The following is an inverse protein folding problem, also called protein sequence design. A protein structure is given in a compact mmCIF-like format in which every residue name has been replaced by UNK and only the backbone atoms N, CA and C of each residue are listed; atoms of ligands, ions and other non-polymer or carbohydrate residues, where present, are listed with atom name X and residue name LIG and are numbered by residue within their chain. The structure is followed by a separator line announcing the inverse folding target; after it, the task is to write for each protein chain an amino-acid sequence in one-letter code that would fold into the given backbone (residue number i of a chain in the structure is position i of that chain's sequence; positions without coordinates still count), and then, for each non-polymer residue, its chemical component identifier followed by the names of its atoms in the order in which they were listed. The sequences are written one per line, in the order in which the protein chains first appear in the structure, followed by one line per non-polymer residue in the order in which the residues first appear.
data_IF_093718254029
#
_entry.id   IF_093718254029
#
_cell.length_a   1.000
_cell.length_b   1.000
_cell.length_c   1.000
_cell.angle_alpha   90.00
_cell.angle_beta   90.00
_cell.angle_gamma   90.00
#
_symmetry.space_group_name_H-M   'P 1'
#
loop_
_entity.id
_entity.type
_entity.pdbx_description
1 polymer ?
#
# COMPACT_ATOMS: atom_id res chain seq x y z
N UNK A 1 -10.90 -16.03 0.59
CA UNK A 1 -11.23 -15.97 2.08
C UNK A 1 -10.02 -16.66 2.85
N UNK A 2 -9.05 -15.93 3.49
CA UNK A 2 -7.89 -16.73 4.06
C UNK A 2 -7.96 -17.12 5.57
N UNK A 3 -8.60 -18.17 5.36
CA UNK A 3 -8.95 -19.30 6.97
C UNK A 3 -8.08 -20.64 6.50
N UNK A 4 -7.12 -20.23 7.87
CA UNK A 4 -6.59 -19.10 9.01
C UNK A 4 -6.68 -17.91 8.70
N UNK A 5 -6.99 -16.93 9.27
CA UNK A 5 -6.64 -15.75 9.62
C UNK A 5 -4.65 -15.88 9.41
N UNK A 6 -4.10 -16.25 10.12
CA UNK A 6 -2.85 -16.82 10.30
C UNK A 6 -2.06 -16.91 9.12
N UNK A 7 -3.11 -17.33 8.30
CA UNK A 7 -1.88 -17.58 6.50
C UNK A 7 -1.68 -16.53 5.99
N UNK A 8 -1.96 -14.93 6.52
CA UNK A 8 -1.64 -13.79 5.84
C UNK A 8 -0.21 -13.83 6.17
N UNK A 9 0.10 -14.23 7.58
CA UNK A 9 1.85 -14.04 8.17
C UNK A 9 2.85 -14.52 7.10
N UNK A 10 2.25 -15.59 6.21
CA UNK A 10 3.06 -16.68 5.60
C UNK A 10 3.05 -15.45 4.31
N UNK A 11 2.54 -14.70 3.62
CA UNK A 11 3.55 -13.85 2.67
C UNK A 11 4.47 -12.41 2.91
N UNK A 12 5.10 -11.74 1.56
CA UNK A 12 5.78 -11.04 1.84
C UNK A 12 5.67 -10.38 -0.05
N UNK A 13 6.06 -9.18 0.32
CA UNK A 13 5.68 -8.10 -1.17
C UNK A 13 7.92 -8.12 -0.98
N UNK A 14 8.09 -8.32 -2.41
CA UNK A 14 9.22 -8.55 -2.54
C UNK A 14 9.70 -7.22 -3.61
N UNK A 15 10.14 -6.33 -2.79
CA UNK A 15 10.39 -5.31 -3.64
C UNK A 15 12.02 -5.52 -4.22
N UNK A 16 12.48 -5.30 -5.76
CA UNK A 16 13.40 -5.69 -6.19
C UNK A 16 14.85 -4.70 -5.64
N UNK A 17 15.92 -6.16 -5.10
CA UNK A 17 17.41 -5.13 -5.13
C UNK A 17 17.37 -5.25 -3.72
N UNK A 18 17.04 -6.43 -2.80
CA UNK A 18 17.25 -6.47 -1.23
C UNK A 18 17.59 -7.52 -1.12
N UNK A 19 18.37 -8.97 -1.45
CA UNK A 19 18.76 -10.25 -1.32
C UNK A 19 19.22 -10.77 0.29
N UNK A 20 17.77 -10.25 0.89
CA UNK A 20 17.73 -10.34 2.72
C UNK A 20 17.03 -10.31 3.29
N UNK A 21 16.00 -11.58 2.44
CA UNK A 21 14.67 -11.61 3.10
C UNK A 21 14.19 -13.06 3.49
N UNK A 22 14.00 -13.23 4.76
CA UNK A 22 13.17 -14.77 4.95
C UNK A 22 13.03 -15.71 3.51
N UNK A 23 13.77 -16.57 3.59
CA UNK A 23 13.43 -17.64 2.55
C UNK A 23 11.99 -18.51 2.65
N UNK A 24 11.49 -18.35 3.98
CA UNK A 24 10.42 -19.04 4.28
C UNK A 24 9.55 -18.51 3.77
N UNK A 25 8.82 -17.25 3.41
CA UNK A 25 7.99 -16.42 3.26
C UNK A 25 8.17 -16.52 1.83
N UNK A 26 6.19 -17.06 0.99
CA UNK A 26 6.02 -16.93 0.06
C UNK A 26 5.69 -15.50 -0.31
N UNK A 27 6.40 -14.90 -1.71
CA UNK A 27 5.62 -14.04 -2.31
C UNK A 27 3.81 -13.57 -2.29
N UNK A 28 3.50 -12.70 -2.34
CA UNK A 28 1.74 -12.50 -2.10
C UNK A 28 1.50 -12.58 -3.25
N UNK A 29 0.46 -13.11 -3.57
CA UNK A 29 -0.69 -13.68 -4.40
C UNK A 29 -0.24 -12.50 -5.55
N UNK A 30 -0.22 -12.25 -6.88
CA UNK A 30 0.09 -11.69 -7.91
C UNK A 30 -1.03 -10.20 -8.04
N UNK A 31 -2.49 -11.37 -7.83
CA UNK A 31 -3.56 -10.84 -7.90
C UNK A 31 -4.08 -10.01 -6.87
N UNK A 32 -3.70 -10.45 -5.64
CA UNK A 32 -4.06 -9.68 -4.62
C UNK A 32 -3.18 -8.49 -3.95
N UNK A 33 -1.56 -8.73 -4.59
CA UNK A 33 -0.97 -7.52 -4.31
C UNK A 33 -1.12 -6.11 -5.84
N UNK A 34 -1.77 -6.83 -6.78
CA UNK A 34 -2.57 -5.89 -8.24
C UNK A 34 -3.58 -5.13 -7.26
N UNK A 35 -4.26 -5.94 -6.94
CA UNK A 35 -5.81 -5.07 -6.51
C UNK A 35 -5.34 -4.01 -5.69
N UNK A 36 -4.58 -4.34 -4.46
CA UNK A 36 -4.53 -4.24 -3.09
C UNK A 36 -3.61 -2.36 -3.60
N UNK A 37 -2.64 -2.71 -4.94
CA UNK A 37 -1.63 -1.41 -5.04
C UNK A 37 -2.96 -0.34 -6.26
N UNK A 38 -3.77 -0.91 -6.55
CA UNK A 38 -4.97 -0.24 -7.94
C UNK A 38 -5.66 0.65 -7.12
N UNK A 39 -6.47 -0.09 -5.83
CA UNK A 39 -7.08 0.34 -4.85
C UNK A 39 -6.52 1.40 -4.29
N UNK A 40 -5.19 1.41 -3.96
CA UNK A 40 -4.99 2.69 -2.95
C UNK A 40 -4.52 4.02 -4.32
N UNK A 41 -3.80 3.38 -5.47
CA UNK A 41 -3.76 4.18 -6.63
C UNK A 41 -5.31 4.80 -6.67
N UNK A 42 -5.62 4.28 -7.02
CA UNK A 42 -7.71 4.79 -6.75
C UNK A 42 -8.08 5.69 -6.09
N UNK A 43 -8.02 5.50 -4.85
CA UNK A 43 -8.09 6.54 -3.65
C UNK A 43 -7.24 7.56 -3.69
N UNK A 44 -5.95 7.86 -4.72
CA UNK A 44 -5.06 8.94 -4.86
C UNK A 44 -5.33 9.77 -6.10
N UNK A 45 -6.37 9.26 -6.90
CA UNK A 45 -6.89 10.13 -8.12
C UNK A 45 -5.64 9.22 -9.60
N UNK A 46 -4.67 8.29 -9.32
CA UNK A 46 -4.47 7.66 -10.56
C UNK A 46 -4.78 6.56 -10.67
N UNK A 47 -6.30 6.47 -10.65
CA UNK A 47 -7.33 5.27 -11.12
C UNK A 47 -7.49 4.84 -12.37
N UNK A 48 -7.44 6.60 -12.95
CA UNK A 48 -8.11 6.50 -14.36
C UNK A 48 -7.32 5.85 -15.87
N UNK A 49 -8.29 5.21 -16.26
CA UNK A 49 -7.84 4.46 -17.89
C UNK A 49 -6.61 5.16 -18.14
N UNK A 50 -6.93 6.71 -18.60
CA UNK A 50 -5.62 7.22 -19.29
C UNK A 50 -4.47 7.43 -18.49
N UNK A 51 -4.13 7.18 -17.41
CA UNK A 51 -3.10 7.32 -16.26
C UNK A 51 -2.53 5.81 -16.74
N UNK A 52 -3.56 5.19 -16.18
CA UNK A 52 -3.00 3.37 -15.95
C UNK A 52 -2.66 2.83 -17.48
N UNK A 53 -3.17 3.44 -18.25
CA UNK A 53 -3.21 2.46 -19.87
C UNK A 53 -3.23 3.62 -20.99
N UNK A 54 -2.44 4.76 -21.11
CA UNK A 54 -2.48 5.64 -22.19
C UNK A 54 -2.75 4.87 -23.32
N UNK A 55 -1.94 4.07 -23.85
CA UNK A 55 -2.25 3.41 -25.43
C UNK A 55 -3.48 2.22 -25.60
N UNK A 56 -4.37 2.45 -24.61
CA UNK A 56 -5.49 1.41 -24.14
C UNK A 56 -6.87 2.18 -24.69
N UNK A 57 -6.41 3.73 -24.63
CA UNK A 57 -7.54 4.94 -24.70
C UNK A 57 -7.50 5.41 -25.86
N UNK A 58 -8.90 5.76 -25.89
CA UNK A 58 -8.84 7.25 -27.54
C UNK A 58 -8.57 8.50 -26.39
N UNK A 59 -7.93 8.98 -26.51
CA UNK A 59 -7.96 9.89 -25.82
C UNK A 59 -8.41 11.67 -25.94
N UNK A 60 -8.85 11.27 -27.39
CA UNK A 60 -9.52 12.22 -27.50
C UNK A 60 -10.96 12.88 -27.78
N UNK A 61 -11.15 11.42 -26.97
CA UNK A 61 -12.95 11.37 -26.54
C UNK A 61 -13.10 11.40 -25.21
N UNK A 62 -12.04 11.14 -24.62
CA UNK A 62 -11.81 11.22 -23.12
C UNK A 62 -12.06 12.62 -22.01
N UNK A 63 -13.30 12.88 -21.32
CA UNK A 63 -13.47 13.57 -20.59
C UNK A 63 -12.14 14.11 -19.67
N UNK A 64 -11.37 13.24 -19.07
CA UNK A 64 -10.61 13.08 -18.32
C UNK A 64 -9.21 14.02 -18.83
N UNK A 65 -9.06 13.46 -20.37
CA UNK A 65 -8.11 13.91 -21.15
C UNK A 65 -8.03 15.59 -21.25
N UNK A 66 -9.35 15.92 -21.97
CA UNK A 66 -10.20 17.14 -21.79
C UNK A 66 -9.93 18.37 -20.50
N UNK A 67 -9.91 17.96 -19.36
CA UNK A 67 -9.95 18.58 -18.61
C UNK A 67 -8.73 18.99 -17.98
N UNK A 68 -7.27 18.10 -18.73
CA UNK A 68 -6.30 18.36 -18.03
C UNK A 68 -5.31 19.71 -18.78
N UNK A 69 -5.68 20.79 -19.76
CA UNK A 69 -5.96 21.53 -19.99
C UNK A 69 -6.05 21.79 -21.50
N UNK A 70 -6.13 23.21 -22.03
CA UNK A 70 -6.76 23.66 -23.17
C UNK A 70 -6.10 23.66 -24.28
N UNK A 71 -4.85 23.15 -24.64
CA UNK A 71 -4.29 22.60 -25.67
C UNK A 71 -3.90 20.74 -25.74
N UNK A 72 -4.15 20.74 -27.09
CA UNK A 72 -3.69 19.23 -26.79
C UNK A 72 -2.15 18.75 -26.53
N UNK A 73 -0.90 19.83 -26.33
CA UNK A 73 0.05 19.89 -26.11
C UNK A 73 0.18 19.83 -24.24
N UNK A 74 -0.59 20.68 -23.90
CA UNK A 74 -0.60 20.88 -21.97
C UNK A 74 -1.22 19.60 -21.49
N UNK A 75 -2.73 19.22 -22.86
CA UNK A 75 -3.01 17.79 -21.70
C UNK A 75 -2.19 17.05 -21.88
N UNK A 76 -1.35 16.88 -22.46
CA UNK A 76 -0.15 15.73 -23.10
C UNK A 76 1.11 16.08 -21.97
N UNK A 77 1.65 16.90 -21.86
CA UNK A 77 2.52 17.40 -20.78
C UNK A 77 2.08 16.81 -19.43
N UNK A 78 0.67 17.13 -18.74
CA UNK A 78 0.42 16.84 -17.59
C UNK A 78 -0.03 15.57 -17.56
N UNK A 79 -0.68 14.69 -18.33
CA UNK A 79 -1.15 13.49 -18.78
C UNK A 79 0.24 12.57 -17.82
N UNK A 80 1.38 12.89 -19.12
CA UNK A 80 2.89 12.70 -18.44
C UNK A 80 3.18 12.49 -17.06
N UNK A 81 2.88 13.90 -16.64
CA UNK A 81 3.41 14.07 -15.04
C UNK A 81 2.82 13.04 -14.15
N UNK A 82 0.94 12.85 -14.63
CA UNK A 82 0.45 12.00 -14.01
C UNK A 82 1.01 10.36 -13.78
N UNK A 83 1.40 9.85 -15.42
CA UNK A 83 1.87 8.81 -15.55
C UNK A 83 3.31 8.65 -14.51
N UNK A 84 3.76 9.91 -14.66
CA UNK A 84 5.18 9.49 -13.42
C UNK A 84 5.15 9.39 -11.81
N UNK A 85 4.41 10.15 -11.34
CA UNK A 85 3.76 10.29 -10.36
C UNK A 85 3.40 9.01 -10.26
N UNK A 86 2.21 7.99 -11.08
CA UNK A 86 1.82 7.10 -10.54
C UNK A 86 2.32 6.03 -10.31
N UNK A 87 3.71 6.01 -11.28
CA UNK A 87 4.64 4.92 -10.84
C UNK A 87 5.56 5.44 -9.23
N UNK A 88 5.56 6.56 -9.37
CA UNK A 88 6.44 6.58 -7.95
C UNK A 88 5.58 6.27 -6.61
N UNK A 89 4.12 6.41 -6.98
CA UNK A 89 3.56 6.38 -5.72
C UNK A 89 3.17 4.83 -5.82
N UNK A 90 3.33 4.35 -6.65
CA UNK A 90 3.28 2.83 -7.17
C UNK A 90 4.59 1.74 -6.46
N UNK A 91 5.30 3.03 -6.08
CA UNK A 91 6.86 2.18 -5.38
C UNK A 91 6.56 2.47 -3.67
N UNK A 92 5.77 3.61 -3.71
CA UNK A 92 5.72 3.52 -2.04
C UNK A 92 4.71 2.94 -1.62
N UNK A 93 3.75 2.58 -2.43
CA UNK A 93 2.23 1.73 -2.00
C UNK A 93 2.87 0.41 -1.89
N UNK A 94 4.26 0.14 -2.72
CA UNK A 94 4.45 -1.02 -2.64
C UNK A 94 5.17 -1.32 -1.45
N UNK A 95 5.96 -0.44 -0.99
CA UNK A 95 7.09 -0.22 0.36
C UNK A 95 6.09 -0.44 1.35
N UNK A 96 5.17 0.54 1.67
CA UNK A 96 3.73 0.22 2.43
C UNK A 96 3.23 -1.07 2.68
N UNK A 97 2.53 -1.82 1.67
CA UNK A 97 2.05 -3.29 1.81
C UNK A 97 3.05 -3.99 2.26
N UNK A 98 4.69 -4.08 2.12
CA UNK A 98 5.82 -4.89 2.28
C UNK A 98 6.30 -4.55 4.00
N UNK A 99 5.84 -3.16 4.49
CA UNK A 99 5.86 -2.76 5.77
C UNK A 99 4.33 -3.47 6.74
N UNK A 100 3.44 -3.46 5.73
CA UNK A 100 2.23 -3.93 6.56
C UNK A 100 2.31 -5.19 7.12
N UNK A 101 2.94 -6.51 5.57
CA UNK A 101 3.31 -7.53 6.38
C UNK A 101 4.07 -7.97 7.17
N UNK A 102 4.80 -7.27 7.11
CA UNK A 102 6.25 -7.06 8.47
C UNK A 102 5.44 -7.22 9.62
N UNK A 103 4.66 -5.70 9.92
CA UNK A 103 3.77 -5.75 10.66
C UNK A 103 3.02 -6.91 11.56
N UNK A 104 2.22 -7.10 10.37
CA UNK A 104 0.99 -7.98 10.96
C UNK A 104 2.26 -9.52 11.47
N UNK A 105 3.15 -9.91 10.92
CA UNK A 105 3.79 -11.19 11.46
C UNK A 105 4.09 -10.98 13.20
N UNK A 106 4.49 -9.55 13.23
CA UNK A 106 4.56 -9.43 14.81
C UNK A 106 3.26 -9.23 15.73
N UNK A 107 2.04 -9.69 15.44
CA UNK A 107 0.45 -9.81 15.82
C UNK A 107 1.03 -11.29 16.30
N UNK A 108 -0.32 -11.82 16.94
CA UNK A 108 -0.42 -13.14 17.40
C UNK A 108 -2.20 -13.45 17.06
N UNK A 109 -2.90 -14.29 16.46
CA UNK A 109 -3.73 -14.47 16.26
C UNK A 109 -4.85 -15.32 17.67
N UNK A 110 -5.84 -14.82 18.24
CA UNK A 110 -5.58 -15.40 19.60
C UNK A 110 -7.60 -15.25 19.65
N UNK A 111 -8.05 -15.45 20.64
CA UNK A 111 -8.90 -14.88 21.52
C UNK A 111 -9.01 -14.57 22.68
N UNK A 112 -9.92 -12.95 22.53
CA UNK A 112 -9.96 -12.34 23.49
C UNK A 112 -11.39 -12.11 24.13
N UNK A 113 -12.06 -12.32 25.16
CA UNK A 113 -13.31 -12.28 25.88
C UNK A 113 -14.42 -12.84 24.96
N UNK A 114 -14.22 -14.07 24.16
CA UNK A 114 -14.85 -14.61 22.99
C UNK A 114 -14.45 -14.37 21.80
N UNK A 115 -13.91 -13.19 21.45
CA UNK A 115 -13.61 -12.85 19.64
C UNK A 115 -12.71 -12.89 19.18
N UNK A 116 -12.20 -13.52 18.33
CA UNK A 116 -11.02 -13.47 17.67
C UNK A 116 -10.56 -12.58 17.27
N UNK A 117 -8.93 -12.28 17.57
CA UNK A 117 -8.49 -10.81 16.85
C UNK A 117 -7.32 -11.31 16.93
N UNK A 118 -6.75 -10.13 16.14
CA UNK A 118 -5.07 -9.66 16.35
C UNK A 118 -4.48 -9.49 17.59
N UNK A 119 -3.79 -9.79 18.59
CA UNK A 119 -3.16 -9.41 19.71
C UNK A 119 -1.96 -9.08 19.41
N UNK A 120 -1.02 -7.89 19.92
CA UNK A 120 0.32 -7.06 19.98
C UNK A 120 1.19 -8.53 20.75
N UNK A 121 1.98 -8.41 19.92
CA UNK A 121 3.07 -9.75 20.52
C UNK A 121 4.25 -8.32 21.49
N UNK A 122 4.67 -9.48 22.70
CA UNK A 122 5.70 -8.81 23.79
C UNK A 122 6.59 -7.28 23.04
N UNK A 123 7.36 -7.23 22.17
CA UNK A 123 8.03 -6.77 21.09
C UNK A 123 7.04 -5.45 21.04
N UNK A 124 5.91 -5.89 20.48
CA UNK A 124 4.98 -4.38 19.93
C UNK A 124 4.49 -4.05 21.19
N UNK A 125 4.69 -4.28 22.61
CA UNK A 125 3.89 -3.68 23.80
C UNK A 125 5.00 -2.68 24.06
N UNK A 126 5.81 -3.08 23.83
CA UNK A 126 7.27 -2.58 24.38
C UNK A 126 7.56 -0.59 23.42
N UNK A 127 7.10 -1.13 22.11
CA UNK A 127 7.36 -0.08 21.60
C UNK A 127 5.93 1.12 21.75
N UNK A 128 4.80 0.27 22.03
CA UNK A 128 3.63 0.99 22.10
C UNK A 128 3.86 2.06 23.79
N UNK A 129 4.46 1.38 24.79
CA UNK A 129 4.92 1.54 25.78
C UNK A 129 5.86 3.00 25.61
N UNK A 130 6.89 2.89 25.09
CA UNK A 130 7.56 3.81 24.53
C UNK A 130 7.44 5.14 24.59
N UNK A 131 6.50 5.29 23.58
CA UNK A 131 6.12 6.43 22.80
C UNK A 131 4.38 6.47 23.48
N UNK A 132 4.28 6.26 24.30
CA UNK A 132 3.26 6.59 25.62
C UNK A 132 3.58 7.13 26.62
N UNK A 133 5.16 7.24 27.12
CA UNK A 133 5.86 7.58 28.15
C UNK A 133 6.45 9.17 27.18
N UNK A 134 6.51 9.10 26.14
CA UNK A 134 7.32 10.33 25.21
C UNK A 134 5.71 11.54 25.35
N UNK A 135 5.19 11.02 25.14
CA UNK A 135 3.96 11.56 24.99
C UNK A 135 3.06 12.51 26.25
N UNK A 136 3.73 12.06 27.36
CA UNK A 136 3.45 12.47 28.61
C UNK A 136 4.22 13.18 29.57
N UNK A 137 5.21 13.94 28.68
CA UNK A 137 6.33 14.70 28.81
C UNK A 137 6.37 16.30 28.32
N UNK A 138 5.17 16.33 27.64
CA UNK A 138 4.52 17.66 26.79
C UNK A 138 3.85 18.74 27.35
N UNK A 139 3.03 18.08 28.09
CA UNK A 139 1.97 18.38 29.06
C UNK A 139 1.96 19.26 30.05
N UNK A 140 2.75 19.66 30.71
CA UNK A 140 2.99 20.10 32.17
C UNK A 140 4.11 21.46 32.06
N UNK A 141 3.31 22.59 31.48
CA UNK A 141 3.97 23.85 31.75
C UNK A 141 2.72 24.57 31.69
#
# INVERSE_FOLDING_TARGET
MTDPPTAIQKYVVRVSGKAGRDKTLKPLPTNVEAVLIDFALDMLGYGWPEIRNPAGVELENSRFFTSLGKTFEERNAELRILIEQREDWKMLINKALQLALRDIRNYEYGEVNGVPQWIKNKRQKKDGELRSDGDRDLNNN
#
